data_IF_428173568292
#
_entry.id   IF_428173568292
#
_cell.length_a   1.000
_cell.length_b   1.000
_cell.length_c   1.000
_cell.angle_alpha   90.00
_cell.angle_beta   90.00
_cell.angle_gamma   90.00
#
_symmetry.space_group_name_H-M   'P 1'
#
loop_
_entity.id
_entity.type
_entity.pdbx_description
1 polymer ?
#
# COMPACT_ATOMS: atom_id res chain seq x y z
N UNK A 1 1.78 65.66 8.67
CA UNK A 1 1.24 64.78 10.26
C UNK A 1 2.46 64.04 10.67
N UNK A 2 2.58 65.04 11.85
CA UNK A 2 3.68 65.25 12.65
C UNK A 2 4.10 63.76 13.68
N UNK A 3 4.43 63.23 13.29
CA UNK A 3 4.59 61.53 14.08
C UNK A 3 5.54 61.80 15.63
N UNK A 4 4.57 61.77 16.48
CA UNK A 4 5.03 62.45 17.88
C UNK A 4 6.33 61.14 17.98
N UNK A 5 7.25 61.32 18.69
CA UNK A 5 8.07 59.95 19.16
C UNK A 5 7.82 59.74 20.14
N UNK A 6 7.51 58.56 21.09
CA UNK A 6 7.24 58.02 21.93
C UNK A 6 8.43 57.30 22.56
N UNK A 7 8.86 57.45 23.94
CA UNK A 7 9.98 57.15 24.30
C UNK A 7 9.75 55.98 25.33
N UNK A 8 8.35 55.41 25.64
CA UNK A 8 7.86 54.21 26.50
C UNK A 8 8.17 52.99 25.77
N UNK A 9 8.67 51.79 26.62
CA UNK A 9 9.57 50.67 25.81
C UNK A 9 7.78 49.70 26.24
N UNK A 10 7.09 49.44 25.10
CA UNK A 10 5.89 48.75 24.99
C UNK A 10 5.74 47.77 26.25
N UNK A 11 6.88 46.94 25.82
CA UNK A 11 7.29 45.46 26.68
C UNK A 11 7.22 45.89 27.93
N UNK A 12 7.39 46.87 28.68
CA UNK A 12 8.09 46.93 29.99
C UNK A 12 7.55 48.35 30.28
N UNK A 13 6.71 49.11 29.73
CA UNK A 13 6.34 50.56 30.17
C UNK A 13 5.42 50.38 31.27
N UNK A 14 5.12 50.22 32.57
CA UNK A 14 3.78 50.59 33.30
C UNK A 14 3.67 51.65 33.81
N UNK A 15 2.18 52.19 33.32
CA UNK A 15 1.87 53.62 33.67
C UNK A 15 1.68 53.19 35.04
N UNK A 16 2.01 54.53 36.03
CA UNK A 16 1.65 54.88 37.83
C UNK A 16 0.04 55.20 37.28
N UNK A 17 -0.72 55.29 36.66
CA UNK A 17 -2.17 55.69 36.26
C UNK A 17 -2.66 54.91 35.38
N UNK A 18 -3.73 54.08 35.88
CA UNK A 18 -4.55 53.22 35.05
C UNK A 18 -5.29 54.72 33.87
N UNK A 19 -5.93 54.49 32.83
CA UNK A 19 -6.57 55.52 32.17
C UNK A 19 -8.04 55.40 32.72
N UNK A 20 -8.15 56.67 33.37
CA UNK A 20 -9.88 57.00 33.92
C UNK A 20 -11.06 55.87 33.10
N UNK A 21 -10.84 55.77 31.55
CA UNK A 21 -11.85 55.33 30.84
C UNK A 21 -11.78 53.87 31.41
N UNK A 22 -10.55 52.94 31.52
CA UNK A 22 -10.45 51.48 31.76
C UNK A 22 -10.82 51.41 32.93
N UNK A 23 -10.31 52.21 34.02
CA UNK A 23 -10.84 52.02 35.56
C UNK A 23 -12.30 52.05 35.43
N UNK A 24 -13.17 53.07 34.74
CA UNK A 24 -14.20 53.39 34.64
C UNK A 24 -15.29 52.03 33.90
N UNK A 25 -15.04 51.34 33.13
CA UNK A 25 -15.14 50.06 31.87
C UNK A 25 -15.24 48.78 33.06
N UNK A 26 -14.10 48.72 33.89
CA UNK A 26 -13.89 47.45 34.75
C UNK A 26 -14.37 47.58 35.86
N UNK A 27 -14.75 48.79 36.37
CA UNK A 27 -15.98 49.05 37.77
C UNK A 27 -17.02 48.49 37.33
N UNK A 28 -17.84 48.48 35.85
CA UNK A 28 -18.87 47.76 35.58
C UNK A 28 -19.32 46.32 34.97
N UNK A 29 -18.06 46.07 35.13
CA UNK A 29 -18.12 44.36 34.35
C UNK A 29 -19.21 43.79 35.31
N UNK A 30 -19.98 43.07 35.16
CA UNK A 30 -21.20 42.59 36.13
C UNK A 30 -20.62 41.03 35.71
N UNK A 31 -20.06 40.76 34.63
CA UNK A 31 -19.88 39.42 34.22
C UNK A 31 -18.18 38.98 33.61
N UNK A 32 -17.52 39.42 34.98
CA UNK A 32 -16.28 39.15 34.98
C UNK A 32 -15.20 37.41 33.89
N UNK A 33 -15.96 37.57 32.63
CA UNK A 33 -15.32 36.81 31.73
C UNK A 33 -13.99 37.15 31.05
N UNK A 34 -13.30 38.24 30.87
CA UNK A 34 -12.29 38.30 30.59
C UNK A 34 -11.07 39.30 31.53
N UNK A 35 -11.73 39.81 32.18
CA UNK A 35 -11.07 40.51 33.36
C UNK A 35 -11.18 40.48 34.43
N UNK A 36 -10.99 39.19 34.66
CA UNK A 36 -11.19 38.66 36.67
C UNK A 36 -9.97 38.47 36.60
N UNK A 37 -9.31 39.14 38.15
CA UNK A 37 -7.96 38.71 38.52
C UNK A 37 -7.41 37.32 38.99
N UNK A 38 -8.74 36.58 38.87
CA UNK A 38 -8.65 35.19 39.36
C UNK A 38 -8.42 34.60 38.20
N UNK A 39 -9.18 34.95 36.92
CA UNK A 39 -8.66 34.12 35.20
C UNK A 39 -7.08 34.93 34.91
N UNK A 40 -6.97 36.03 35.58
CA UNK A 40 -5.31 36.40 35.44
C UNK A 40 -4.58 35.54 36.25
N UNK A 41 -4.86 35.74 37.21
CA UNK A 41 -3.65 34.99 37.92
C UNK A 41 -3.93 33.36 37.86
N UNK A 42 -4.83 32.53 37.64
CA UNK A 42 -4.53 31.23 36.53
C UNK A 42 -4.03 31.46 35.72
N UNK A 43 -3.80 32.02 34.69
CA UNK A 43 -2.69 32.28 33.39
C UNK A 43 -1.62 32.58 34.18
N UNK A 44 -1.40 33.77 35.09
CA UNK A 44 -0.26 33.63 35.20
C UNK A 44 0.87 32.75 36.00
N UNK A 45 0.14 31.65 36.47
CA UNK A 45 0.62 30.40 37.32
C UNK A 45 1.39 29.91 36.16
N UNK A 46 3.02 30.03 36.28
CA UNK A 46 3.90 29.12 35.50
C UNK A 46 4.08 27.93 36.05
N UNK A 47 3.58 26.70 35.40
CA UNK A 47 3.40 25.39 35.56
C UNK A 47 5.08 24.49 35.89
N UNK A 48 5.76 24.81 36.33
CA UNK A 48 6.99 23.71 36.53
C UNK A 48 7.27 22.87 36.48
N UNK A 49 6.12 21.75 36.72
CA UNK A 49 5.97 20.28 36.54
C UNK A 49 5.02 19.92 35.36
N UNK A 50 5.04 20.66 34.60
CA UNK A 50 4.35 20.42 33.11
C UNK A 50 5.16 19.38 32.71
N UNK A 51 6.51 19.11 32.39
CA UNK A 51 7.43 18.61 31.59
C UNK A 51 7.55 16.71 32.28
N UNK A 52 7.05 16.25 33.12
CA UNK A 52 6.73 15.39 33.64
C UNK A 52 5.84 14.87 33.17
N UNK A 53 6.02 13.44 32.08
CA UNK A 53 5.29 12.49 30.97
C UNK A 53 4.49 11.82 31.55
N UNK A 54 4.05 12.16 32.94
CA UNK A 54 2.84 11.25 33.83
C UNK A 54 1.83 11.78 33.36
N UNK A 55 0.87 11.06 32.75
CA UNK A 55 -0.69 11.16 31.96
C UNK A 55 -1.25 11.55 33.43
N UNK A 56 -1.09 11.31 34.59
CA UNK A 56 -2.21 11.51 36.15
C UNK A 56 -1.39 13.05 36.75
N UNK A 57 -0.96 13.74 36.79
CA UNK A 57 -0.34 14.97 36.65
C UNK A 57 -1.11 16.54 36.61
N UNK A 58 -1.79 15.98 34.86
CA UNK A 58 -2.24 17.40 34.57
C UNK A 58 -3.65 17.71 34.79
N UNK A 59 -3.40 18.53 35.99
CA UNK A 59 -4.66 18.81 37.21
C UNK A 59 -5.37 20.00 36.46
N UNK A 60 -5.22 20.69 35.30
CA UNK A 60 -6.00 21.80 34.33
C UNK A 60 -6.49 21.98 33.48
N UNK A 61 -6.80 20.77 32.70
CA UNK A 61 -8.18 21.03 31.76
C UNK A 61 -8.70 19.63 31.91
N UNK A 62 -9.87 19.41 32.56
CA UNK A 62 -11.00 18.87 33.27
C UNK A 62 -12.05 18.69 31.90
N UNK A 63 -11.73 18.61 30.55
CA UNK A 63 -12.55 18.02 29.81
C UNK A 63 -12.17 16.82 29.04
N UNK A 64 -11.46 16.13 29.79
CA UNK A 64 -10.57 14.70 28.99
C UNK A 64 -11.43 13.60 29.54
N UNK A 65 -11.00 13.35 31.10
CA UNK A 65 -11.22 12.42 32.04
C UNK A 65 -12.07 12.46 33.11
N UNK A 66 -12.84 11.12 33.45
CA UNK A 66 -14.03 10.67 34.38
C UNK A 66 -13.74 9.97 34.91
N UNK A 67 -13.42 9.70 36.13
CA UNK A 67 -13.60 8.45 36.84
C UNK A 67 -14.65 7.22 36.87
N UNK A 68 -14.85 5.92 36.06
CA UNK A 68 -15.45 5.14 36.02
C UNK A 68 -15.82 4.44 36.88
N UNK A 69 -16.57 4.12 38.21
CA UNK A 69 -17.03 2.91 38.69
C UNK A 69 -16.72 1.77 38.96
N UNK A 70 -17.74 1.41 37.56
CA UNK A 70 -17.43 0.15 37.11
C UNK A 70 -16.35 -0.87 36.71
N UNK A 71 -15.13 0.27 36.29
CA UNK A 71 -14.03 -0.17 35.78
C UNK A 71 -12.73 -0.16 36.82
N UNK A 72 -13.15 0.84 38.23
CA UNK A 72 -12.42 1.25 38.91
C UNK A 72 -11.32 2.32 38.62
N UNK A 73 -10.90 3.01 37.06
CA UNK A 73 -9.93 3.59 36.91
C UNK A 73 -10.43 5.14 36.35
N UNK A 74 -9.94 6.12 35.80
CA UNK A 74 -9.67 7.08 35.21
C UNK A 74 -9.91 6.43 33.65
N UNK A 75 -10.96 7.13 32.96
CA UNK A 75 -11.38 6.85 31.73
C UNK A 75 -11.57 7.91 31.07
N UNK A 76 -11.14 8.16 29.27
CA UNK A 76 -10.92 9.29 29.23
C UNK A 76 -12.83 9.73 28.50
N UNK A 77 -13.07 10.59 28.71
CA UNK A 77 -14.65 11.31 28.45
C UNK A 77 -14.69 10.92 26.50
N UNK A 78 -13.75 10.68 25.76
CA UNK A 78 -13.90 10.09 24.57
C UNK A 78 -14.33 8.40 24.81
N UNK A 79 -13.51 7.69 25.64
CA UNK A 79 -14.33 6.68 25.60
C UNK A 79 -15.77 5.99 25.81
N UNK A 80 -16.58 6.71 26.25
CA UNK A 80 -17.72 7.03 26.11
C UNK A 80 -18.59 6.87 25.09
N UNK A 81 -18.04 7.75 23.99
CA UNK A 81 -18.55 7.64 22.63
C UNK A 81 -18.08 6.41 21.78
N UNK A 82 -19.51 5.53 21.65
CA UNK A 82 -19.28 4.18 21.08
C UNK A 82 -17.99 2.97 21.04
N UNK A 83 -17.66 2.97 21.80
CA UNK A 83 -16.91 2.01 22.42
C UNK A 83 -16.02 1.72 21.74
N UNK A 84 -15.49 2.44 21.12
CA UNK A 84 -14.25 2.16 19.52
C UNK A 84 -13.38 2.93 20.79
N UNK A 85 -12.98 1.64 21.12
CA UNK A 85 -11.45 2.16 22.01
C UNK A 85 -9.81 2.30 20.84
N UNK A 86 -9.39 3.60 20.90
CA UNK A 86 -9.02 4.11 20.19
C UNK A 86 -10.00 4.98 18.89
N UNK A 87 -9.66 6.15 18.55
CA UNK A 87 -9.87 7.51 17.40
C UNK A 87 -9.58 6.54 15.95
N UNK A 88 -9.92 5.50 15.78
CA UNK A 88 -10.18 5.54 14.15
C UNK A 88 -11.04 6.44 13.52
N UNK A 89 -10.20 7.18 12.79
CA UNK A 89 -11.34 8.46 12.34
C UNK A 89 -12.20 7.44 11.23
N UNK A 90 -13.26 7.87 11.20
CA UNK A 90 -14.52 6.81 10.84
C UNK A 90 -14.23 7.64 9.35
N UNK A 91 -14.64 7.07 8.23
CA UNK A 91 -15.45 7.38 6.84
C UNK A 91 -16.63 7.07 6.83
N UNK A 92 -17.52 7.59 6.03
CA UNK A 92 -19.07 7.87 5.97
C UNK A 92 -18.86 6.80 4.56
N UNK A 93 -19.36 6.12 4.39
CA UNK A 93 -19.64 5.22 3.25
C UNK A 93 -21.01 5.97 2.51
N UNK A 94 -20.99 5.71 0.92
CA UNK A 94 -22.07 6.37 0.09
C UNK A 94 -23.13 5.68 0.45
N UNK A 95 -22.89 4.44 1.45
CA UNK A 95 -24.21 3.92 1.81
C UNK A 95 -25.15 4.19 3.24
N UNK A 96 -24.31 5.41 3.04
CA UNK A 96 -24.34 6.32 5.42
C UNK A 96 -23.54 5.61 6.12
N UNK A 97 -23.53 4.06 6.09
CA UNK A 97 -22.37 3.10 7.17
C UNK A 97 -21.03 3.77 7.40
N UNK A 98 -20.87 3.74 8.84
CA UNK A 98 -19.48 4.43 9.33
C UNK A 98 -18.62 3.56 9.21
N UNK A 99 -17.90 3.26 8.29
CA UNK A 99 -16.62 2.43 8.43
C UNK A 99 -15.16 3.46 9.00
N UNK A 100 -14.07 2.33 9.92
CA UNK A 100 -13.08 2.49 10.45
C UNK A 100 -12.03 3.19 9.13
N UNK A 101 -11.33 4.42 8.99
CA UNK A 101 -10.52 4.63 7.96
C UNK A 101 -9.26 3.38 7.80
N UNK A 102 -9.07 2.58 8.98
CA UNK A 102 -8.34 1.33 8.65
C UNK A 102 -8.76 -0.04 7.79
N UNK A 103 -10.39 0.30 7.84
CA UNK A 103 -10.65 -0.88 7.07
C UNK A 103 -10.52 -1.01 5.55
N UNK A 104 -9.30 -1.80 5.08
CA UNK A 104 -9.13 -2.03 4.27
C UNK A 104 -9.61 -2.96 3.27
N UNK A 105 -10.34 -3.01 2.73
CA UNK A 105 -11.56 -3.84 2.29
C UNK A 105 -10.98 -4.87 1.40
N UNK A 106 -9.86 -4.71 0.68
CA UNK A 106 -8.71 -6.03 0.47
C UNK A 106 -9.16 -5.95 -0.52
N UNK A 107 -9.74 -4.83 -1.62
CA UNK A 107 -10.76 -5.53 -3.15
C UNK A 107 -9.41 -4.87 -4.12
N UNK A 108 -8.49 -4.20 -3.42
CA UNK A 108 -7.58 -3.68 -4.62
C UNK A 108 -6.36 -4.68 -4.33
N UNK A 109 -6.37 -5.33 -3.17
CA UNK A 109 -5.26 -6.63 -2.97
C UNK A 109 -5.97 -7.42 -3.80
N UNK A 110 -7.43 -7.61 -3.83
CA UNK A 110 -7.71 -9.06 -4.65
C UNK A 110 -7.74 -8.69 -6.34
N UNK A 111 -7.83 -7.86 -6.59
CA UNK A 111 -7.76 -6.93 -7.72
C UNK A 111 -6.77 -6.75 -8.21
N UNK A 112 -5.18 -6.58 -7.66
CA UNK A 112 -4.24 -6.35 -7.85
C UNK A 112 -3.78 -8.02 -8.40
N UNK A 113 -4.17 -8.92 -7.43
CA UNK A 113 -3.48 -10.22 -7.48
C UNK A 113 -4.38 -11.03 -8.65
N UNK A 114 -6.05 -10.42 -9.14
CA UNK A 114 -6.43 -10.94 -9.75
C UNK A 114 -5.71 -10.75 -11.78
N UNK A 115 -5.13 -9.64 -11.43
CA UNK A 115 -5.01 -9.12 -12.45
C UNK A 115 -3.54 -8.79 -12.40
N UNK A 116 -2.86 -9.36 -12.12
CA UNK A 116 -1.09 -9.68 -11.84
C UNK A 116 -0.44 -8.23 -11.92
N UNK A 117 -1.28 -7.13 -11.77
CA UNK A 117 -1.05 -6.16 -11.54
C UNK A 117 0.12 -5.73 -10.54
N UNK A 118 1.67 -5.60 -11.33
CA UNK A 118 2.91 -4.42 -10.60
C UNK A 118 2.55 -3.77 -10.20
N UNK A 119 2.54 -2.96 -8.37
CA UNK A 119 2.39 -1.59 -8.25
C UNK A 119 3.97 -0.88 -8.58
N UNK A 120 3.72 0.21 -9.64
CA UNK A 120 4.86 0.97 -9.83
C UNK A 120 5.04 1.79 -8.80
N UNK A 121 6.30 1.70 -8.51
CA UNK A 121 7.19 2.99 -7.58
C UNK A 121 7.19 4.41 -8.43
N UNK A 122 6.75 5.08 -7.21
CA UNK A 122 6.75 6.96 -7.27
C UNK A 122 8.34 6.92 -7.62
N UNK A 123 8.99 7.69 -8.88
CA UNK A 123 9.57 8.11 -10.12
C UNK A 123 9.72 6.77 -11.00
N UNK A 124 9.26 5.89 -11.01
CA UNK A 124 9.36 4.63 -12.34
C UNK A 124 8.44 5.20 -13.43
N UNK A 125 8.85 5.53 -14.56
CA UNK A 125 8.48 5.73 -15.51
C UNK A 125 7.31 4.45 -16.05
N UNK A 126 6.18 5.55 -16.42
CA UNK A 126 4.30 4.69 -16.31
C UNK A 126 5.23 4.85 -17.54
N UNK A 127 4.98 3.55 -18.16
CA UNK A 127 5.16 2.58 -19.23
C UNK A 127 3.32 2.32 -19.45
N UNK A 128 2.76 3.70 -20.10
CA UNK A 128 1.47 3.70 -20.72
C UNK A 128 0.84 2.71 -21.51
N UNK A 129 1.74 1.32 -21.67
CA UNK A 129 1.38 -0.03 -22.21
C UNK A 129 1.10 -1.04 -21.22
N UNK A 130 1.18 -0.98 -20.06
CA UNK A 130 0.42 -1.91 -19.39
C UNK A 130 -0.65 -2.28 -19.21
N UNK A 131 -1.61 -1.14 -19.79
CA UNK A 131 -2.87 -1.68 -18.79
C UNK A 131 -4.29 -1.43 -19.78
N UNK A 132 -3.89 -1.65 -21.64
CA UNK A 132 -4.22 -1.97 -22.18
C UNK A 132 -4.29 -2.95 -23.54
N UNK A 133 -3.34 -3.57 -23.26
CA UNK A 133 -3.06 -4.81 -24.17
C UNK A 133 -3.22 -6.48 -24.07
N UNK A 134 -4.21 -6.72 -24.65
CA UNK A 134 -4.89 -7.97 -24.37
C UNK A 134 -3.56 -9.33 -24.40
N UNK A 135 -3.09 -10.36 -23.72
CA UNK A 135 -2.04 -10.93 -23.71
C UNK A 135 -2.64 -12.01 -24.79
N UNK A 136 -3.50 -11.52 -26.16
CA UNK A 136 -3.51 -12.21 -26.85
C UNK A 136 -3.27 -11.61 -28.37
N UNK A 137 -3.16 -10.36 -28.49
CA UNK A 137 -2.58 -9.00 -29.61
C UNK A 137 -1.44 -9.76 -30.14
N UNK A 138 -1.69 -9.92 -31.32
CA UNK A 138 -0.28 -10.58 -31.99
C UNK A 138 0.38 -9.27 -32.62
N UNK A 139 -0.36 -7.89 -32.41
CA UNK A 139 0.23 -6.63 -33.02
C UNK A 139 1.58 -5.78 -32.69
N UNK A 140 2.24 -6.27 -33.06
CA UNK A 140 3.75 -5.70 -32.63
C UNK A 140 3.72 -4.12 -33.53
N UNK A 141 3.32 -3.33 -32.07
CA UNK A 141 3.40 -1.86 -31.84
C UNK A 141 4.51 -1.99 -31.19
N UNK A 142 5.97 -0.56 -32.30
CA UNK A 142 6.40 -0.01 -32.10
C UNK A 142 8.11 -1.56 -32.12
N UNK A 143 8.72 -1.88 -33.20
CA UNK A 143 10.26 -1.88 -33.58
C UNK A 143 10.88 -2.88 -32.35
N UNK A 144 10.46 -3.55 -32.12
CA UNK A 144 10.96 -4.62 -31.10
C UNK A 144 11.23 -6.21 -31.96
N UNK A 145 12.53 -5.91 -32.94
CA UNK A 145 12.32 -6.87 -33.21
C UNK A 145 12.36 -8.50 -32.32
N UNK A 146 11.58 -9.57 -32.63
CA UNK A 146 11.56 -10.59 -31.94
C UNK A 146 12.36 -11.21 -31.66
N UNK A 147 13.19 -11.04 -30.73
CA UNK A 147 14.84 -12.04 -30.27
C UNK A 147 14.04 -13.57 -30.01
N UNK A 148 14.14 -14.34 -31.06
CA UNK A 148 13.80 -16.18 -30.55
C UNK A 148 14.83 -16.33 -29.62
N UNK A 149 14.67 -16.58 -28.06
CA UNK A 149 15.34 -17.15 -27.11
C UNK A 149 14.93 -18.45 -26.58
N UNK A 150 14.18 -18.85 -27.74
CA UNK A 150 14.26 -20.46 -27.84
C UNK A 150 15.34 -20.89 -27.92
N UNK A 151 15.85 -21.68 -26.99
CA UNK A 151 16.80 -22.81 -27.36
C UNK A 151 16.25 -24.42 -27.16
N UNK A 152 16.25 -24.57 -28.51
CA UNK A 152 15.57 -26.05 -28.40
C UNK A 152 16.64 -26.94 -29.57
N UNK A 153 17.73 -28.55 -28.78
CA UNK A 153 18.34 -29.10 -28.91
C UNK A 153 17.70 -29.68 -30.93
N UNK A 154 18.21 -29.24 -31.35
CA UNK A 154 18.60 -30.16 -33.31
C UNK A 154 18.10 -31.49 -33.10
N UNK A 155 17.12 -32.01 -34.27
CA UNK A 155 16.70 -33.75 -34.04
C UNK A 155 18.09 -34.39 -35.02
N UNK A 156 17.51 -35.62 -34.02
CA UNK A 156 18.57 -36.46 -34.56
C UNK A 156 18.59 -36.73 -36.37
N UNK A 157 19.71 -36.84 -37.00
CA UNK A 157 19.57 -37.06 -37.99
C UNK A 157 19.79 -38.14 -38.65
N UNK A 158 18.58 -38.30 -39.61
CA UNK A 158 18.41 -39.89 -40.57
C UNK A 158 19.88 -40.15 -41.19
N UNK A 159 20.46 -41.35 -40.83
CA UNK A 159 22.08 -42.15 -41.55
C UNK A 159 21.88 -41.96 -43.16
N UNK A 160 20.78 -42.11 -43.97
CA UNK A 160 20.82 -41.98 -45.38
C UNK A 160 20.27 -41.21 -45.64
N UNK A 161 19.92 -40.50 -45.57
CA UNK A 161 20.39 -38.48 -46.26
C UNK A 161 21.21 -38.01 -46.30
N UNK A 162 21.19 -37.26 -47.56
CA UNK A 162 22.74 -36.56 -48.37
C UNK A 162 23.13 -35.44 -47.25
N UNK A 163 22.45 -35.02 -46.48
CA UNK A 163 22.68 -33.92 -45.52
C UNK A 163 23.28 -34.32 -43.87
N UNK A 164 23.48 -35.72 -43.90
CA UNK A 164 23.48 -36.39 -42.58
C UNK A 164 24.96 -35.73 -41.93
N UNK A 165 26.08 -35.51 -42.63
CA UNK A 165 27.44 -35.32 -42.12
C UNK A 165 27.25 -33.52 -41.50
N UNK A 166 26.28 -32.99 -42.34
CA UNK A 166 25.90 -31.27 -41.91
C UNK A 166 25.06 -31.39 -40.83
N UNK A 167 24.17 -32.34 -40.47
CA UNK A 167 23.24 -32.52 -39.41
C UNK A 167 24.02 -33.28 -37.88
N UNK A 168 24.48 -34.06 -38.15
CA UNK A 168 25.94 -34.61 -37.08
C UNK A 168 26.50 -33.52 -36.34
N UNK A 169 27.42 -32.43 -37.46
CA UNK A 169 27.90 -31.21 -37.14
C UNK A 169 27.23 -30.04 -36.55
N UNK A 170 25.86 -30.18 -36.54
CA UNK A 170 24.87 -29.10 -35.50
C UNK A 170 24.51 -29.92 -34.43
N UNK A 171 24.47 -30.66 -34.19
CA UNK A 171 24.23 -31.79 -33.43
C UNK A 171 25.57 -31.73 -31.98
N UNK A 172 27.09 -32.39 -33.16
CA UNK A 172 27.83 -32.04 -31.81
C UNK A 172 27.85 -30.99 -31.65
N UNK A 173 27.91 -29.66 -32.24
CA UNK A 173 27.92 -28.36 -31.60
C UNK A 173 26.63 -28.03 -30.58
N UNK A 174 25.79 -28.63 -30.70
CA UNK A 174 24.60 -28.46 -29.43
C UNK A 174 25.41 -29.19 -28.56
N UNK A 175 25.64 -29.84 -28.29
CA UNK A 175 26.34 -31.08 -27.54
C UNK A 175 27.18 -30.46 -26.81
N UNK A 176 28.33 -29.91 -27.41
CA UNK A 176 29.18 -29.28 -26.88
C UNK A 176 28.68 -27.48 -26.22
N UNK A 177 27.89 -27.41 -26.75
CA UNK A 177 27.56 -25.74 -25.98
C UNK A 177 26.11 -26.21 -25.01
N UNK A 178 25.86 -27.27 -24.46
CA UNK A 178 25.12 -28.08 -23.15
C UNK A 178 23.71 -27.74 -23.69
N UNK A 179 23.29 -27.45 -24.98
CA UNK A 179 21.56 -27.83 -25.63
C UNK A 179 21.40 -28.70 -25.71
N UNK A 180 21.59 -29.94 -25.89
CA UNK A 180 21.65 -30.90 -26.44
C UNK A 180 21.89 -32.20 -25.09
N UNK A 181 20.95 -33.10 -24.54
CA UNK A 181 21.17 -34.24 -23.64
C UNK A 181 21.02 -34.76 -24.31
N UNK A 182 21.67 -36.04 -24.70
CA UNK A 182 21.63 -37.25 -25.32
C UNK A 182 21.35 -38.01 -24.34
N UNK A 183 20.24 -38.19 -23.68
CA UNK A 183 19.18 -39.11 -22.63
C UNK A 183 19.14 -40.43 -23.65
N UNK A 184 20.10 -40.91 -23.57
CA UNK A 184 19.99 -42.34 -23.95
C UNK A 184 19.04 -43.18 -23.38
N UNK A 185 18.15 -43.48 -23.19
CA UNK A 185 17.08 -44.11 -22.44
C UNK A 185 18.22 -45.78 -22.28
N UNK A 186 18.92 -46.03 -21.37
CA UNK A 186 19.37 -47.44 -21.46
C UNK A 186 18.88 -47.80 -20.51
N UNK A 187 17.64 -48.06 -20.09
CA UNK A 187 16.53 -48.71 -19.26
C UNK A 187 15.98 -49.61 -20.29
N UNK A 188 15.94 -51.07 -20.09
CA UNK A 188 14.75 -51.83 -20.48
C UNK A 188 13.68 -51.48 -19.74
N UNK A 189 12.67 -51.50 -20.63
CA UNK A 189 10.82 -50.98 -20.38
C UNK A 189 10.60 -52.42 -19.92
N UNK A 190 9.92 -52.67 -18.71
CA UNK A 190 8.83 -53.45 -18.12
C UNK A 190 8.22 -53.92 -19.10
N UNK A 191 7.72 -54.67 -19.19
CA UNK A 191 6.16 -55.54 -19.84
C UNK A 191 4.99 -54.06 -19.97
N UNK A 192 5.06 -54.33 -17.88
CA UNK A 192 3.65 -53.03 -18.21
C UNK A 192 3.59 -51.07 -18.39
N UNK A 193 5.05 -51.46 -18.20
CA UNK A 193 5.55 -49.60 -18.53
C UNK A 193 5.23 -49.66 -20.19
N UNK A 194 5.47 -50.30 -20.84
CA UNK A 194 5.45 -51.17 -22.47
C UNK A 194 3.77 -51.14 -22.57
N UNK A 195 3.12 -51.59 -21.84
CA UNK A 195 1.57 -51.61 -22.41
C UNK A 195 0.49 -50.33 -21.72
N UNK A 196 0.82 -49.25 -20.95
CA UNK A 196 0.88 -48.04 -20.42
C UNK A 196 1.71 -47.06 -21.14
N UNK A 197 2.42 -47.13 -21.66
CA UNK A 197 2.79 -46.30 -23.05
C UNK A 197 2.13 -46.53 -24.16
N UNK A 198 1.62 -47.92 -24.86
CA UNK A 198 0.79 -47.98 -25.64
C UNK A 198 -0.90 -47.56 -25.38
N UNK A 199 -1.04 -47.39 -24.33
CA UNK A 199 -2.51 -46.88 -24.11
C UNK A 199 -2.41 -45.75 -24.20
N UNK A 200 -1.37 -44.52 -23.43
CA UNK A 200 -1.41 -43.47 -23.64
C UNK A 200 -1.02 -43.06 -25.20
N UNK A 201 -0.28 -43.33 -26.43
CA UNK A 201 0.18 -43.06 -26.95
C UNK A 201 -1.64 -43.16 -28.03
N UNK A 202 -2.42 -44.06 -27.72
CA UNK A 202 -3.52 -44.60 -28.52
C UNK A 202 -4.71 -43.18 -27.94
N UNK A 203 -4.75 -42.80 -27.05
CA UNK A 203 -5.21 -41.76 -25.72
C UNK A 203 -5.08 -40.20 -26.82
N UNK A 204 -3.65 -40.09 -26.87
CA UNK A 204 -3.07 -39.05 -27.31
C UNK A 204 -3.42 -38.71 -29.37
N UNK A 205 -3.70 -39.80 -29.90
CA UNK A 205 -3.83 -40.22 -30.77
C UNK A 205 -5.52 -39.71 -31.09
N UNK A 206 -6.55 -40.89 -30.15
CA UNK A 206 -7.43 -39.97 -30.19
C UNK A 206 -8.09 -38.68 -29.89
N UNK A 207 -7.06 -38.04 -29.34
CA UNK A 207 -7.34 -36.50 -28.93
C UNK A 207 -6.97 -35.39 -29.73
N UNK A 208 -5.94 -35.75 -30.66
CA UNK A 208 -5.36 -35.19 -31.66
C UNK A 208 -6.49 -35.06 -32.92
N UNK A 209 -6.73 -36.35 -33.23
CA UNK A 209 -7.55 -36.38 -34.49
C UNK A 209 -9.34 -36.21 -34.20
N UNK A 210 -9.67 -35.34 -33.09
CA UNK A 210 -10.33 -34.85 -33.46
C UNK A 210 -10.41 -33.22 -34.78
N UNK A 211 -11.78 -33.39 -35.66
CA UNK A 211 -11.69 -32.51 -36.41
C UNK A 211 -12.18 -31.32 -35.38
N UNK A 212 -11.43 -29.66 -36.01
CA UNK A 212 -11.76 -28.68 -35.31
C UNK A 212 -13.69 -28.33 -35.18
N UNK A 213 -13.78 -27.98 -34.17
CA UNK A 213 -15.01 -27.70 -34.12
C UNK A 213 -15.84 -26.66 -34.99
N UNK A 214 -16.23 -26.86 -35.84
CA UNK A 214 -16.64 -25.93 -36.89
C UNK A 214 -17.86 -25.14 -35.92
N UNK A 215 -17.27 -24.03 -36.42
CA UNK A 215 -18.15 -22.57 -35.69
C UNK A 215 -19.28 -22.10 -37.07
N UNK A 216 -20.47 -22.61 -36.79
CA UNK A 216 -21.66 -21.90 -37.40
C UNK A 216 -21.91 -20.63 -36.97
#
# INVERSE_FOLDING_TARGET
MINKKNYKDEENYMSHYTSISSMREHAYDINKSDYSFEKEANNAVFDIMGDDKNPTQTGTRANGVRWSFKKRKLVSRMDDHDGSKKELKMIKGESGVKIPATYKTGRYAIWKNSKKVTQQKVGEIENCKSYAIPKNSHTNISGRRYKHNKLQAPKTPDKYRDDYKKKEKRIKRAIEKGYANINVKSELKSALEIRRNRQLKEKRRLKNARPPKKKH
#
